data_IF_619814607540
#
_entry.id   IF_619814607540
#
_cell.length_a   1.000
_cell.length_b   1.000
_cell.length_c   1.000
_cell.angle_alpha   90.00
_cell.angle_beta   90.00
_cell.angle_gamma   90.00
#
_symmetry.space_group_name_H-M   'P 1'
#
loop_
_entity.id
_entity.type
_entity.pdbx_description
1 polymer ?
#
# COMPACT_ATOMS: atom_id res chain seq x y z
N UNK A 1 39.83 -52.27 18.86
CA UNK A 1 40.62 -51.12 17.92
C UNK A 1 41.00 -50.14 17.69
N UNK A 2 41.67 -49.61 18.85
CA UNK A 2 42.95 -48.84 18.80
C UNK A 2 43.27 -47.58 17.58
N UNK A 3 43.60 -46.57 18.12
CA UNK A 3 44.69 -45.75 19.27
C UNK A 3 44.52 -44.74 18.84
N UNK A 4 44.79 -44.07 20.12
CA UNK A 4 44.88 -42.63 20.26
C UNK A 4 46.54 -42.60 20.04
N UNK A 5 47.21 -41.38 19.01
CA UNK A 5 48.43 -40.49 18.63
C UNK A 5 47.96 -39.29 18.99
N UNK A 6 48.21 -38.68 20.42
CA UNK A 6 48.60 -37.63 21.14
C UNK A 6 50.10 -37.19 20.35
N UNK A 7 50.16 -36.12 19.22
CA UNK A 7 51.51 -35.46 18.80
C UNK A 7 51.98 -34.41 19.78
N UNK A 8 52.83 -34.72 20.57
CA UNK A 8 53.57 -33.23 21.60
C UNK A 8 54.38 -32.74 20.36
N UNK A 9 53.83 -31.25 20.07
CA UNK A 9 54.95 -30.73 19.02
C UNK A 9 56.53 -29.52 20.56
N UNK A 10 57.45 -29.31 19.78
CA UNK A 10 58.52 -29.60 20.66
C UNK A 10 58.12 -27.98 20.46
N UNK A 11 58.34 -27.43 21.61
CA UNK A 11 58.91 -25.68 21.47
C UNK A 11 60.26 -25.50 21.38
N UNK A 12 60.33 -24.59 19.94
CA UNK A 12 61.79 -24.09 20.03
C UNK A 12 61.62 -22.85 20.29
N UNK A 13 62.74 -22.81 20.73
CA UNK A 13 63.50 -21.12 21.13
C UNK A 13 62.86 -20.39 20.21
N UNK A 14 62.30 -18.82 20.76
CA UNK A 14 62.40 -17.83 19.65
C UNK A 14 64.10 -16.97 19.31
N UNK A 15 63.66 -16.99 17.98
CA UNK A 15 64.41 -16.19 17.27
C UNK A 15 64.63 -14.90 17.45
N UNK A 16 65.80 -14.13 17.89
CA UNK A 16 66.08 -12.96 17.80
C UNK A 16 65.48 -12.17 17.01
N UNK A 17 65.00 -11.08 16.70
CA UNK A 17 63.97 -10.32 16.22
C UNK A 17 65.00 -9.42 15.59
N UNK A 18 64.83 -9.77 13.85
CA UNK A 18 65.61 -8.70 13.04
C UNK A 18 64.39 -6.90 13.51
N UNK A 19 66.01 -6.00 13.54
CA UNK A 19 65.56 -4.80 13.56
C UNK A 19 64.70 -4.62 11.79
N UNK A 20 63.48 -4.73 11.94
CA UNK A 20 62.74 -3.91 10.92
C UNK A 20 62.71 -2.29 11.07
N UNK A 21 63.59 -1.62 10.59
CA UNK A 21 63.70 -0.06 10.56
C UNK A 21 61.96 -0.20 10.15
N UNK A 22 61.51 0.79 11.61
CA UNK A 22 60.39 1.28 11.30
C UNK A 22 59.91 2.43 10.29
N UNK A 23 59.67 2.36 9.42
CA UNK A 23 59.03 3.58 8.55
C UNK A 23 58.79 4.46 9.74
N UNK A 24 59.21 5.93 9.05
CA UNK A 24 58.44 7.09 10.46
C UNK A 24 57.23 6.96 9.89
N UNK A 25 56.65 6.64 11.30
CA UNK A 25 55.01 7.10 10.96
C UNK A 25 54.68 8.35 10.46
N UNK A 26 54.35 8.57 9.38
CA UNK A 26 53.93 9.92 8.70
C UNK A 26 52.83 10.72 9.56
N UNK A 27 53.05 11.46 10.20
CA UNK A 27 52.60 12.17 11.22
C UNK A 27 51.80 12.99 10.26
N UNK A 28 50.28 12.29 9.46
CA UNK A 28 49.58 13.07 8.81
C UNK A 28 48.99 14.48 9.79
N UNK A 29 49.60 15.71 9.26
CA UNK A 29 49.01 16.80 9.71
C UNK A 29 48.08 17.14 10.13
N UNK A 30 47.72 18.29 11.06
CA UNK A 30 46.60 18.40 12.02
C UNK A 30 45.38 19.00 10.74
N UNK A 31 45.73 20.02 9.33
CA UNK A 31 45.60 19.81 8.58
C UNK A 31 44.53 18.35 7.73
N UNK A 32 45.25 17.49 7.31
CA UNK A 32 45.16 16.78 6.74
C UNK A 32 43.70 15.46 7.56
N UNK A 33 44.69 15.61 9.14
CA UNK A 33 43.77 14.74 9.89
C UNK A 33 42.14 15.40 9.91
N UNK A 34 41.69 16.83 10.12
CA UNK A 34 40.61 17.68 10.19
C UNK A 34 40.21 17.64 8.19
N UNK A 35 40.67 17.57 7.46
CA UNK A 35 40.44 16.91 6.19
C UNK A 35 39.42 15.76 6.00
N UNK A 36 40.29 14.76 6.49
CA UNK A 36 39.57 13.28 6.44
C UNK A 36 38.19 13.22 7.21
N UNK A 37 38.70 14.01 8.48
CA UNK A 37 37.15 14.16 9.52
C UNK A 37 36.02 14.68 8.87
N UNK A 38 36.23 15.76 8.26
CA UNK A 38 35.24 17.01 7.58
C UNK A 38 34.44 15.65 6.24
N UNK A 39 35.61 15.20 5.65
CA UNK A 39 35.25 14.25 4.22
C UNK A 39 34.90 13.15 4.74
N UNK A 40 34.53 12.58 5.46
CA UNK A 40 34.28 11.30 5.92
C UNK A 40 33.06 11.56 7.17
N UNK A 41 32.46 13.01 7.68
CA UNK A 41 31.49 13.34 8.19
C UNK A 41 30.48 13.60 6.69
N UNK A 42 31.08 14.51 6.28
CA UNK A 42 30.25 15.21 4.64
C UNK A 42 29.25 13.90 4.20
N UNK A 43 30.04 12.62 3.73
CA UNK A 43 30.12 11.23 3.27
C UNK A 43 29.08 10.62 4.19
N UNK A 44 28.98 10.54 5.38
CA UNK A 44 28.06 10.10 6.54
C UNK A 44 26.36 11.13 5.99
N UNK A 45 26.44 12.71 5.89
CA UNK A 45 25.77 13.41 5.66
C UNK A 45 24.61 13.29 4.17
N UNK A 46 25.79 12.92 3.34
CA UNK A 46 25.02 12.64 2.17
C UNK A 46 24.59 11.57 2.02
N UNK A 47 25.09 10.23 2.37
CA UNK A 47 24.65 9.06 2.35
C UNK A 47 23.06 8.91 3.04
N UNK A 48 22.76 9.75 4.47
CA UNK A 48 21.95 10.37 5.00
C UNK A 48 20.47 10.69 4.35
N UNK A 49 21.14 12.16 3.47
CA UNK A 49 20.33 12.72 3.05
C UNK A 49 19.92 11.60 1.59
N UNK A 50 20.50 11.06 1.13
CA UNK A 50 20.12 10.24 0.16
C UNK A 50 18.99 8.90 0.68
N UNK A 51 19.44 7.93 1.37
CA UNK A 51 18.51 7.44 2.06
C UNK A 51 16.84 8.40 2.41
N UNK A 52 16.77 9.31 2.59
CA UNK A 52 15.91 10.28 3.30
C UNK A 52 15.18 10.07 1.86
N UNK A 53 15.59 10.80 0.63
CA UNK A 53 15.24 10.95 -0.65
C UNK A 53 14.67 9.77 -1.41
N UNK A 54 15.30 8.56 -1.02
CA UNK A 54 15.11 7.58 -1.63
C UNK A 54 13.68 6.79 -1.04
N UNK A 55 13.91 7.09 0.23
CA UNK A 55 12.32 6.77 1.21
C UNK A 55 11.34 7.44 1.11
N UNK A 56 10.97 8.44 0.34
CA UNK A 56 9.91 9.55 0.19
C UNK A 56 9.02 9.47 -0.69
N UNK A 57 9.43 8.39 -1.54
CA UNK A 57 8.93 8.16 -2.88
C UNK A 57 7.91 6.64 -2.89
N UNK A 58 8.00 6.04 -2.03
CA UNK A 58 7.35 4.89 -2.25
C UNK A 58 5.65 5.11 -1.15
N UNK A 59 5.23 6.07 -1.96
CA UNK A 59 3.72 6.21 -1.45
C UNK A 59 3.10 5.48 -2.27
N UNK A 60 2.60 4.29 -1.37
CA UNK A 60 1.89 3.07 -1.51
C UNK A 60 0.39 3.49 -2.08
N UNK A 61 -0.04 4.06 -1.96
CA UNK A 61 -1.10 4.95 -2.62
C UNK A 61 -1.38 6.10 -3.91
N UNK A 62 -1.45 5.55 -5.19
CA UNK A 62 -1.41 6.52 -6.26
C UNK A 62 -2.69 6.93 -6.92
N UNK A 63 -3.24 8.30 -6.88
CA UNK A 63 -4.09 8.56 -7.04
C UNK A 63 -3.69 9.65 -8.09
N UNK A 64 -4.27 9.33 -9.69
CA UNK A 64 -4.43 10.16 -10.71
C UNK A 64 -5.91 10.86 -11.11
N UNK A 65 -5.77 12.25 -12.13
CA UNK A 65 -6.65 12.46 -12.94
C UNK A 65 -7.11 12.17 -14.11
N UNK A 66 -7.33 11.71 -14.79
CA UNK A 66 -7.54 11.76 -16.23
C UNK A 66 -9.00 11.61 -16.56
N UNK A 67 -9.29 13.20 -17.59
CA UNK A 67 -10.21 13.58 -17.98
C UNK A 67 -10.93 13.42 -19.64
N UNK A 68 -10.59 11.96 -19.74
CA UNK A 68 -10.26 11.44 -21.12
C UNK A 68 -11.11 9.74 -20.72
N UNK A 69 -11.22 9.40 -19.57
CA UNK A 69 -12.23 8.38 -18.82
C UNK A 69 -13.08 8.27 -19.17
N UNK A 70 -13.84 7.20 -19.79
CA UNK A 70 -15.09 6.98 -20.60
C UNK A 70 -15.31 6.08 -19.92
N UNK A 71 -16.35 5.50 -19.09
CA UNK A 71 -17.31 3.88 -18.64
C UNK A 71 -18.74 3.97 -19.00
N UNK A 72 -18.93 3.08 -19.72
CA UNK A 72 -20.33 2.88 -20.00
C UNK A 72 -21.03 2.39 -18.35
N UNK A 73 -20.41 1.90 -17.65
CA UNK A 73 -20.43 0.93 -16.38
C UNK A 73 -19.38 0.55 -15.18
N UNK A 74 -19.76 -0.04 -14.32
CA UNK A 74 -19.06 -0.23 -12.63
C UNK A 74 -19.16 -1.83 -12.95
N UNK A 75 -17.60 -2.29 -13.08
CA UNK A 75 -17.14 -3.48 -13.06
C UNK A 75 -15.51 -3.99 -11.82
N UNK A 76 -15.86 -4.32 -10.87
CA UNK A 76 -15.23 -4.50 -10.28
C UNK A 76 -14.89 -6.08 -9.63
N UNK A 77 -13.83 -6.28 -9.51
CA UNK A 77 -13.55 -8.31 -9.24
C UNK A 77 -12.93 -7.64 -7.77
N UNK A 78 -13.73 -8.48 -6.88
CA UNK A 78 -12.75 -8.64 -5.81
C UNK A 78 -12.22 -9.89 -5.44
N UNK A 79 -11.56 -10.27 -4.85
CA UNK A 79 -11.05 -11.60 -4.50
C UNK A 79 -10.68 -11.42 -2.62
N UNK A 80 -11.32 -12.33 -2.25
CA UNK A 80 -11.76 -12.44 -0.36
C UNK A 80 -11.18 -13.96 -0.62
N UNK A 81 -10.09 -14.18 0.02
CA UNK A 81 -10.17 -15.77 0.65
C UNK A 81 -9.98 -16.36 0.15
N UNK A 82 -11.45 -16.79 -0.18
CA UNK A 82 -11.67 -18.37 -1.37
C UNK A 82 -12.56 -18.15 -2.38
N UNK A 83 -13.03 -15.90 -2.20
CA UNK A 83 -14.23 -16.46 -3.25
C UNK A 83 -13.59 -15.05 -4.19
N UNK A 84 -14.23 -15.05 -5.20
CA UNK A 84 -14.62 -14.17 -6.03
C UNK A 84 -15.49 -13.67 -6.62
N UNK A 85 -15.93 -11.99 -6.44
CA UNK A 85 -17.14 -11.71 -7.05
C UNK A 85 -16.94 -10.68 -7.86
N UNK A 86 -17.88 -10.27 -8.17
CA UNK A 86 -18.65 -8.62 -8.99
C UNK A 86 -19.11 -7.67 -8.28
N UNK A 87 -18.29 -6.23 -7.89
CA UNK A 87 -19.18 -5.24 -7.25
C UNK A 87 -20.20 -4.72 -8.43
N UNK A 88 -21.13 -4.35 -8.83
CA UNK A 88 -21.80 -3.88 -9.61
C UNK A 88 -22.31 -2.25 -9.34
N UNK A 89 -22.76 -1.89 -7.91
CA UNK A 89 -23.61 -0.94 -7.68
C UNK A 89 -22.86 -0.08 -6.93
N UNK A 90 -23.64 1.02 -7.20
CA UNK A 90 -22.69 2.51 -6.48
C UNK A 90 -23.51 3.08 -6.07
N UNK A 91 -23.42 3.81 -4.82
CA UNK A 91 -24.40 4.90 -4.44
C UNK A 91 -23.49 5.80 -3.55
N UNK A 92 -24.31 6.90 -3.15
CA UNK A 92 -23.32 7.94 -2.04
C UNK A 92 -24.01 8.19 -1.02
N UNK A 93 -23.45 8.96 -0.01
CA UNK A 93 -23.74 9.22 1.58
C UNK A 93 -25.06 10.12 1.15
N UNK A 94 -25.20 10.71 -0.07
CA UNK A 94 -26.44 11.87 0.01
C UNK A 94 -26.29 12.95 1.00
N UNK A 95 -24.81 13.39 1.55
CA UNK A 95 -24.74 14.50 2.02
C UNK A 95 -23.93 15.35 1.50
N UNK A 96 -24.48 16.70 1.56
CA UNK A 96 -25.04 17.98 0.76
C UNK A 96 -23.20 18.70 1.20
N UNK A 97 -22.40 18.16 2.29
CA UNK A 97 -20.91 18.69 2.64
C UNK A 97 -20.22 17.71 2.39
N UNK A 98 -20.60 16.53 1.88
CA UNK A 98 -19.51 15.76 1.45
C UNK A 98 -19.94 14.65 0.82
N UNK A 99 -18.83 13.90 -0.38
CA UNK A 99 -19.61 13.10 -1.23
C UNK A 99 -18.58 11.68 -0.96
N UNK A 100 -18.87 11.25 -0.14
CA UNK A 100 -18.56 9.61 -0.05
C UNK A 100 -19.59 8.42 -0.95
N UNK A 101 -18.77 8.03 -2.20
CA UNK A 101 -19.16 6.39 -3.29
C UNK A 101 -19.05 5.79 -2.66
N UNK A 102 -19.84 4.77 -1.92
CA UNK A 102 -19.56 3.35 -2.08
C UNK A 102 -20.50 2.63 -3.13
N UNK A 103 -19.02 1.39 -3.32
CA UNK A 103 -19.19 0.53 -4.45
C UNK A 103 -18.98 -0.61 -4.16
N UNK A 104 -20.26 -1.44 -4.26
CA UNK A 104 -20.38 -2.79 -3.56
C UNK A 104 -21.06 -3.67 -4.37
N UNK A 105 -21.18 -5.00 -4.10
CA UNK A 105 -22.89 -5.90 -4.41
C UNK A 105 -23.50 -5.92 -3.62
N UNK A 106 -24.63 -6.60 -3.82
CA UNK A 106 -26.05 -6.82 -3.29
C UNK A 106 -25.59 -8.36 -2.05
N UNK A 107 -26.00 -8.46 -1.15
CA UNK A 107 -25.84 -9.98 -0.65
C UNK A 107 -26.48 -9.59 0.85
N UNK A 108 -25.82 -10.89 1.73
CA UNK A 108 -26.20 -10.81 2.93
C UNK A 108 -24.85 -10.47 3.83
N UNK A 109 -23.56 -10.34 3.16
CA UNK A 109 -22.11 -9.74 3.28
C UNK A 109 -21.47 -9.59 2.16
N UNK A 110 -20.15 -8.65 2.40
CA UNK A 110 -19.39 -8.65 1.33
C UNK A 110 -18.31 -7.66 1.61
N UNK A 111 -17.62 -6.95 0.58
CA UNK A 111 -16.37 -6.48 0.42
C UNK A 111 -17.00 -4.93 -0.22
N UNK A 112 -17.15 -4.02 0.56
CA UNK A 112 -17.34 -2.30 0.04
C UNK A 112 -16.08 -1.58 -0.04
N UNK A 113 -16.09 -1.11 -1.63
CA UNK A 113 -15.20 0.16 -1.68
C UNK A 113 -15.45 1.47 -1.80
N UNK A 114 -15.27 2.25 -0.55
CA UNK A 114 -15.58 3.27 -0.46
C UNK A 114 -14.27 4.57 -1.21
N UNK A 115 -14.83 5.52 -1.66
CA UNK A 115 -14.32 6.67 -2.62
C UNK A 115 -14.69 7.92 -1.64
N UNK A 116 -13.85 8.86 -0.73
CA UNK A 116 -13.64 10.01 0.39
C UNK A 116 -13.83 11.08 -1.08
N UNK A 117 -14.33 12.17 -1.11
CA UNK A 117 -13.71 13.27 -1.91
C UNK A 117 -13.58 14.59 -0.90
N UNK A 118 -14.17 14.72 0.05
CA UNK A 118 -14.35 15.75 0.91
C UNK A 118 -13.10 16.45 1.09
N UNK A 119 -11.83 15.84 0.91
CA UNK A 119 -10.06 16.48 0.69
C UNK A 119 -10.11 16.43 -0.29
N UNK A 120 -8.90 15.26 -0.32
CA UNK A 120 -8.21 14.65 -1.59
C UNK A 120 -8.95 12.75 -1.62
N UNK A 121 -9.07 12.80 -3.17
CA UNK A 121 -9.91 11.42 -3.27
C UNK A 121 -9.23 10.16 -2.52
N UNK A 122 -9.79 9.47 -1.45
CA UNK A 122 -9.12 8.43 -0.75
C UNK A 122 -9.86 7.38 -0.55
N UNK A 123 -9.42 6.57 -1.26
CA UNK A 123 -9.85 5.21 -1.03
C UNK A 123 -10.03 4.08 0.10
N UNK A 124 -11.28 3.57 0.54
CA UNK A 124 -11.09 2.92 1.54
C UNK A 124 -11.93 1.53 1.43
N UNK A 125 -11.42 0.74 2.36
CA UNK A 125 -11.88 -0.85 2.20
C UNK A 125 -12.83 -1.60 3.45
N UNK A 126 -14.09 -1.89 3.12
CA UNK A 126 -14.85 -2.17 4.47
C UNK A 126 -15.16 -3.75 4.55
N UNK A 127 -15.36 -4.60 5.32
CA UNK A 127 -16.24 -5.65 4.82
C UNK A 127 -17.58 -5.50 5.62
N UNK A 128 -18.93 -5.52 5.36
CA UNK A 128 -19.71 -5.15 5.84
C UNK A 128 -20.87 -6.96 5.59
N UNK A 129 -21.54 -6.96 6.87
CA UNK A 129 -22.84 -7.56 6.97
C UNK A 129 -24.25 -7.15 6.89
N UNK A 130 -25.23 -7.52 6.64
CA UNK A 130 -26.84 -7.26 7.13
C UNK A 130 -26.85 -7.43 8.76
N UNK A 131 -26.01 -8.50 8.99
CA UNK A 131 -25.59 -8.59 10.86
C UNK A 131 -24.95 -7.74 11.57
N UNK A 132 -24.87 -7.85 13.03
CA UNK A 132 -24.27 -6.63 13.72
C UNK A 132 -22.97 -7.92 13.82
N UNK A 133 -22.10 -8.98 13.03
CA UNK A 133 -20.93 -9.17 13.20
C UNK A 133 -19.78 -8.80 13.21
N UNK A 134 -19.53 -7.91 13.40
CA UNK A 134 -17.97 -6.12 13.66
C UNK A 134 -18.67 -5.74 15.18
N UNK A 135 -18.22 -6.94 16.35
CA UNK A 135 -17.88 -5.85 17.00
C UNK A 135 -19.66 -5.13 17.71
N UNK A 136 -20.72 -5.80 17.22
CA UNK A 136 -21.84 -4.57 17.76
C UNK A 136 -22.12 -4.19 15.87
N UNK A 137 -21.09 -4.00 14.87
CA UNK A 137 -21.54 -3.00 13.96
C UNK A 137 -21.76 -4.18 12.69
N UNK A 138 -22.51 -3.32 12.11
CA UNK A 138 -22.70 -4.13 10.30
C UNK A 138 -21.65 -3.67 9.16
N UNK A 139 -19.98 -3.04 9.73
CA UNK A 139 -19.32 -2.60 8.57
C UNK A 139 -18.06 -3.08 9.94
N UNK A 140 -16.78 -3.37 9.04
CA UNK A 140 -15.72 -3.37 9.94
C UNK A 140 -14.55 -2.49 8.57
N UNK A 141 -13.82 -1.85 8.71
CA UNK A 141 -12.56 -1.19 7.87
C UNK A 141 -11.74 -1.98 7.86
N UNK A 142 -10.90 -2.12 6.77
CA UNK A 142 -9.83 -2.95 6.72
C UNK A 142 -8.89 -2.26 6.22
N UNK A 143 -7.95 -2.36 6.77
CA UNK A 143 -6.17 -1.31 6.45
C UNK A 143 -5.81 -1.79 4.76
N UNK A 144 -5.71 -0.38 4.11
CA UNK A 144 -4.89 -1.30 2.62
C UNK A 144 -3.65 -0.79 2.60
N UNK A 145 -2.73 -1.86 1.84
CA UNK A 145 -1.35 -2.00 1.94
C UNK A 145 -1.14 -0.60 0.70
N UNK A 146 -1.51 -1.32 -0.67
CA UNK A 146 -1.87 -0.67 -1.95
C UNK A 146 -2.91 -0.12 -2.52
N UNK A 147 -2.33 1.28 -2.96
CA UNK A 147 -3.50 1.08 -4.66
C UNK A 147 -3.51 2.21 -5.35
N UNK A 148 -3.96 1.82 -6.31
CA UNK A 148 -4.30 3.07 -7.58
C UNK A 148 -5.52 3.07 -7.66
N UNK A 149 -5.93 4.92 -7.73
CA UNK A 149 -7.50 5.40 -8.10
C UNK A 149 -6.89 6.29 -9.05
N UNK A 150 -7.51 5.97 -10.14
CA UNK A 150 -7.73 7.13 -11.17
C UNK A 150 -8.93 7.36 -11.40
N UNK A 151 -9.12 9.01 -11.75
CA UNK A 151 -10.64 9.63 -11.72
C UNK A 151 -10.76 10.28 -12.68
N UNK A 152 -12.21 10.44 -13.12
CA UNK A 152 -11.88 11.67 -13.74
C UNK A 152 -11.93 13.20 -14.00
N UNK A 153 -12.38 13.46 -12.49
CA UNK A 153 -12.53 14.76 -11.86
C UNK A 153 -11.63 14.48 -10.48
N UNK A 154 -11.96 15.63 -9.44
CA UNK A 154 -11.37 15.89 -8.33
C UNK A 154 -12.89 16.81 -7.68
N UNK A 155 -13.27 17.36 -8.20
CA UNK A 155 -14.81 18.03 -8.25
C UNK A 155 -15.62 17.40 -8.59
N UNK A 156 -16.99 17.41 -8.33
CA UNK A 156 -18.13 17.03 -8.30
C UNK A 156 -19.13 17.89 -8.24
N UNK A 157 -20.15 17.91 -8.41
CA UNK A 157 -21.64 18.68 -8.36
C UNK A 157 -22.84 17.48 -8.56
N UNK A 158 -23.66 17.88 -7.63
CA UNK A 158 -24.97 17.17 -8.24
C UNK A 158 -25.45 16.76 -9.50
N UNK A 159 -25.76 15.36 -9.61
CA UNK A 159 -25.59 15.19 -11.32
C UNK A 159 -24.61 15.27 -12.41
N UNK A 160 -23.38 15.30 -11.59
CA UNK A 160 -22.14 15.11 -12.13
C UNK A 160 -21.73 13.43 -12.35
N UNK A 161 -21.30 13.18 -13.51
CA UNK A 161 -21.04 11.61 -13.69
C UNK A 161 -19.25 11.52 -12.99
N UNK A 162 -19.12 10.84 -12.04
CA UNK A 162 -17.83 10.17 -11.42
C UNK A 162 -17.77 8.66 -12.40
N UNK A 163 -16.25 8.73 -13.11
CA UNK A 163 -15.64 7.53 -13.91
C UNK A 163 -14.40 7.78 -13.12
N UNK A 164 -14.01 6.22 -13.23
CA UNK A 164 -12.81 5.43 -12.78
C UNK A 164 -12.32 4.41 -12.90
N UNK A 165 -10.44 4.10 -12.75
CA UNK A 165 -10.14 2.94 -11.81
C UNK A 165 -9.64 2.26 -10.94
N UNK A 166 -10.05 1.47 -10.48
CA UNK A 166 -8.98 1.09 -9.50
C UNK A 166 -8.52 0.12 -9.29
N UNK A 167 -7.31 -0.14 -8.15
CA UNK A 167 -6.75 -1.57 -8.22
C UNK A 167 -6.12 -1.67 -6.90
N UNK A 168 -6.23 -2.43 -5.94
CA UNK A 168 -5.07 -2.64 -5.06
C UNK A 168 -5.21 -3.85 -4.26
N UNK A 169 -4.69 -4.06 -2.90
CA UNK A 169 -5.04 -4.83 -1.77
C UNK A 169 -5.07 -4.87 -0.54
N UNK A 170 -5.71 -5.52 0.53
CA UNK A 170 -5.92 -5.06 1.49
C UNK A 170 -4.15 -5.57 2.22
N UNK A 171 -4.03 -5.38 3.52
CA UNK A 171 -3.20 -5.69 4.37
C UNK A 171 -3.69 -7.15 4.78
N UNK A 172 -2.91 -8.13 5.10
CA UNK A 172 -2.76 -9.49 5.62
C UNK A 172 -3.48 -9.42 6.89
N UNK A 173 -4.67 -10.03 6.39
CA UNK A 173 -6.04 -10.42 7.28
C UNK A 173 -5.66 -11.44 7.96
N UNK A 174 -5.82 -12.18 9.89
CA UNK A 174 -5.47 -13.30 10.12
C UNK A 174 -6.69 -13.54 10.77
N UNK A 175 -6.95 -14.86 10.46
CA UNK A 175 -8.62 -15.56 11.13
C UNK A 175 -7.98 -17.09 11.22
N UNK A 176 -9.26 -17.60 11.92
CA UNK A 176 -8.96 -18.95 12.30
C UNK A 176 -8.57 -20.32 11.11
N UNK A 177 -8.52 -19.80 10.13
CA UNK A 177 -8.76 -20.74 8.81
C UNK A 177 -6.94 -20.21 8.04
N UNK A 178 -6.38 -18.93 8.54
CA UNK A 178 -4.99 -18.91 8.33
C UNK A 178 -4.95 -17.29 7.88
N UNK A 179 -4.11 -16.82 6.94
CA UNK A 179 -3.75 -16.03 6.56
C UNK A 179 -4.28 -15.12 4.90
N UNK A 180 -5.05 -14.00 4.60
CA UNK A 180 -5.28 -14.10 3.78
C UNK A 180 -5.56 -11.75 3.27
N UNK A 181 -5.57 -11.93 1.67
CA UNK A 181 -5.58 -10.41 1.25
C UNK A 181 -6.99 -10.14 0.43
N UNK A 182 -7.54 -8.90 0.39
CA UNK A 182 -8.48 -9.00 -0.47
C UNK A 182 -8.18 -7.92 -1.00
N UNK A 183 -7.86 -8.37 -2.45
CA UNK A 183 -7.47 -8.16 -3.97
C UNK A 183 -9.06 -7.64 -4.58
N UNK A 184 -8.56 -6.32 -4.81
CA UNK A 184 -9.49 -5.19 -5.87
C UNK A 184 -9.22 -5.03 -7.16
N UNK A 185 -9.61 -4.88 -8.42
CA UNK A 185 -9.48 -4.13 -9.54
C UNK A 185 -10.69 -4.19 -10.23
N UNK A 186 -10.68 -3.44 -10.79
CA UNK A 186 -11.84 -2.49 -11.88
C UNK A 186 -11.74 -1.47 -12.39
N UNK A 187 -12.92 -0.98 -13.00
CA UNK A 187 -13.70 0.01 -13.17
C UNK A 187 -15.00 0.42 -12.98
N UNK A 188 -14.88 1.92 -12.36
CA UNK A 188 -16.60 2.29 -12.26
C UNK A 188 -17.10 3.72 -12.73
N UNK A 189 -18.60 3.70 -12.56
CA UNK A 189 -19.12 4.77 -12.95
C UNK A 189 -20.48 4.66 -11.74
N UNK A 190 -20.35 6.05 -11.55
CA UNK A 190 -21.50 7.10 -10.77
C UNK A 190 -22.19 8.14 -10.82
N UNK A 191 -23.06 8.09 -10.67
CA UNK A 191 -23.68 9.53 -10.54
C UNK A 191 -23.78 10.29 -9.35
N UNK A 192 -23.88 11.45 -9.48
CA UNK A 192 -23.55 12.12 -7.98
C UNK A 192 -24.70 12.47 -7.60
N UNK A 193 -25.65 11.77 -6.40
CA UNK A 193 -27.20 12.30 -6.14
C UNK A 193 -28.12 10.82 -6.74
N UNK A 194 -27.56 9.66 -6.81
CA UNK A 194 -28.02 8.69 -7.49
C UNK A 194 -27.84 7.66 -7.16
N UNK A 195 -28.06 6.40 -7.05
CA UNK A 195 -28.37 4.40 -6.59
C UNK A 195 -28.39 4.25 -7.91
N UNK A 196 -26.85 3.61 -8.39
CA UNK A 196 -27.02 2.63 -9.63
C UNK A 196 -27.01 1.45 -9.79
N UNK A 197 -27.72 0.23 -9.76
CA UNK A 197 -27.84 -0.97 -9.14
C UNK A 197 -27.93 -1.82 -10.45
N UNK A 198 -27.12 -2.68 -9.60
CA UNK A 198 -26.79 -3.74 -10.99
C UNK A 198 -26.34 -5.31 -10.17
N UNK A 199 -26.85 -6.14 -10.86
CA UNK A 199 -26.79 -7.63 -9.97
C UNK A 199 -25.80 -8.34 -11.44
N UNK A 200 -25.72 -8.41 -12.70
CA UNK A 200 -24.75 -9.04 -13.46
C UNK A 200 -24.49 -8.04 -14.24
N UNK A 201 -23.07 -8.33 -15.04
CA UNK A 201 -22.43 -7.56 -16.02
C UNK A 201 -23.26 -6.99 -17.32
N UNK A 202 -24.36 -7.72 -18.13
CA UNK A 202 -25.02 -7.63 -18.68
C UNK A 202 -26.09 -6.98 -18.60
N UNK A 203 -26.80 -6.54 -17.57
CA UNK A 203 -27.84 -6.03 -16.89
C UNK A 203 -27.41 -4.66 -17.49
N UNK A 204 -28.85 -3.89 -17.81
CA UNK A 204 -28.72 -2.29 -17.56
C UNK A 204 -29.31 -2.40 -16.01
N UNK A 205 -28.62 -0.97 -16.02
CA UNK A 205 -28.87 0.24 -14.57
C UNK A 205 -29.65 0.36 -14.10
N UNK A 206 -30.38 -0.10 -12.83
CA UNK A 206 -31.71 0.71 -12.32
C UNK A 206 -31.02 2.36 -11.42
N UNK A 207 -31.22 3.18 -11.87
CA UNK A 207 -30.88 4.34 -11.54
C UNK A 207 -32.32 4.75 -10.43
N UNK A 208 -31.66 5.34 -9.26
CA UNK A 208 -33.13 5.40 -8.48
C UNK A 208 -32.34 6.74 -7.57
N UNK A 209 -33.48 8.00 -7.77
CA UNK A 209 -32.93 8.75 -7.23
C UNK A 209 -32.90 9.22 -5.90
N UNK A 210 -32.04 9.79 -5.08
CA UNK A 210 -31.46 9.89 -4.00
C UNK A 210 -31.68 11.52 -3.54
#
# INVERSE_FOLDING_TARGET
>A
MLLNRTHRRAMLPPRPDGSGLAQPAHATSPAEKIARTVAHNLRKTVLILIIMFLGINTFSQEVKVDSTLRFDSTNIVIKDFDSTYRAYTSFDNQKSDSLIVTIGNHGLSGVLVKLNFNEYPKLELFLWSDTNEFSGKNTMKIAIDEYSLEINSTKFQRGDTIMGRIKGKSEIISNSFGNYQIEFQGQFRHIVGKILKKREADQNYIIIDN
#
